data_IF_220529890126
#
_entry.id   IF_220529890126
#
_cell.length_a   1.000
_cell.length_b   1.000
_cell.length_c   1.000
_cell.angle_alpha   90.00
_cell.angle_beta   90.00
_cell.angle_gamma   90.00
#
_symmetry.space_group_name_H-M   'P 1'
#
loop_
_entity.id
_entity.type
_entity.pdbx_description
1 polymer ?
#
# COMPACT_ATOMS: atom_id res chain seq x y z
N UNK A 1 -13.13 -41.63 26.84
CA UNK A 1 -12.34 -41.11 25.91
C UNK A 1 -13.00 -39.48 26.68
N UNK A 2 -11.76 -38.65 27.47
CA UNK A 2 -11.92 -37.45 27.92
C UNK A 2 -10.41 -36.90 28.67
N UNK A 3 -9.93 -37.84 28.89
CA UNK A 3 -8.81 -37.37 30.22
C UNK A 3 -7.48 -37.34 29.33
N UNK A 4 -6.97 -37.64 28.05
CA UNK A 4 -5.78 -37.41 27.37
C UNK A 4 -5.81 -35.79 26.59
N UNK A 5 -7.20 -34.71 27.56
CA UNK A 5 -7.41 -33.97 26.47
C UNK A 5 -6.84 -32.91 27.51
N UNK A 6 -7.11 -32.83 29.21
CA UNK A 6 -7.08 -31.60 29.84
C UNK A 6 -6.02 -31.55 30.49
N UNK A 7 -4.54 -32.71 30.80
CA UNK A 7 -3.28 -32.39 30.83
C UNK A 7 -2.80 -31.86 29.64
N UNK A 8 -3.23 -31.98 28.54
CA UNK A 8 -2.43 -31.12 27.59
C UNK A 8 -2.89 -29.55 27.60
N UNK A 9 -4.08 -29.60 27.58
CA UNK A 9 -4.77 -28.00 27.72
C UNK A 9 -3.77 -27.65 28.56
N UNK A 10 -3.67 -28.23 29.97
CA UNK A 10 -2.58 -28.01 31.34
C UNK A 10 -1.66 -27.39 31.08
N UNK A 11 -1.07 -28.09 30.15
CA UNK A 11 0.40 -27.71 29.69
C UNK A 11 0.73 -26.45 28.96
N UNK A 12 -0.51 -26.36 28.12
CA UNK A 12 0.14 -25.48 27.24
C UNK A 12 -0.46 -24.17 27.78
N UNK A 13 -1.32 -23.87 29.07
CA UNK A 13 -1.91 -23.22 29.57
C UNK A 13 -0.76 -22.75 30.45
N UNK A 14 -0.02 -23.46 31.19
CA UNK A 14 1.24 -23.06 32.08
C UNK A 14 1.97 -22.84 31.05
N UNK A 15 2.09 -23.14 30.05
CA UNK A 15 3.72 -22.63 28.83
C UNK A 15 3.13 -21.21 28.75
N UNK A 16 2.13 -20.91 28.65
CA UNK A 16 1.86 -19.56 28.08
C UNK A 16 1.43 -18.43 29.11
N UNK A 17 1.47 -18.95 30.08
CA UNK A 17 1.01 -18.28 31.67
C UNK A 17 3.07 -18.03 32.05
N UNK A 18 3.94 -18.69 31.84
CA UNK A 18 5.03 -18.92 32.10
C UNK A 18 5.51 -17.89 31.35
N UNK A 19 5.33 -18.01 29.42
CA UNK A 19 6.34 -16.98 28.88
C UNK A 19 5.54 -15.40 28.93
N UNK A 20 4.29 -15.27 29.33
CA UNK A 20 3.84 -14.44 29.70
C UNK A 20 4.71 -13.34 31.05
N UNK A 21 4.99 -14.23 32.05
CA UNK A 21 5.33 -13.86 33.29
C UNK A 21 6.74 -13.79 32.81
N UNK A 22 7.21 -14.07 32.48
CA UNK A 22 9.31 -14.18 31.63
C UNK A 22 9.03 -12.97 31.17
N UNK A 23 7.99 -12.64 30.49
CA UNK A 23 8.04 -11.03 29.42
C UNK A 23 7.94 -10.10 30.53
N UNK A 24 6.96 -10.22 31.73
CA UNK A 24 6.43 -9.02 32.71
C UNK A 24 7.45 -8.78 33.02
N UNK A 25 8.45 -10.16 33.56
CA UNK A 25 9.30 -9.72 34.91
C UNK A 25 10.85 -9.02 33.58
N UNK A 26 10.63 -9.28 31.84
CA UNK A 26 11.68 -8.69 31.48
C UNK A 26 11.04 -6.80 31.45
N UNK A 27 10.20 -6.32 31.41
CA UNK A 27 9.54 -5.18 31.23
C UNK A 27 9.92 -4.80 32.51
N UNK A 28 9.76 -4.97 33.61
CA UNK A 28 9.68 -4.61 34.77
C UNK A 28 11.59 -4.48 35.53
N UNK A 29 12.37 -5.03 34.37
CA UNK A 29 13.62 -5.52 34.68
C UNK A 29 14.48 -3.89 33.60
N UNK A 30 13.64 -3.61 32.57
CA UNK A 30 14.05 -2.48 31.58
C UNK A 30 14.96 -1.47 32.50
N UNK A 31 15.40 -1.53 32.18
CA UNK A 31 16.34 -0.04 32.84
C UNK A 31 15.77 1.49 31.98
N UNK A 32 16.05 2.47 33.01
CA UNK A 32 15.02 3.76 32.79
C UNK A 32 15.69 4.47 31.36
N UNK A 33 17.16 3.85 31.00
CA UNK A 33 17.60 4.28 29.72
C UNK A 33 17.35 2.96 28.93
N UNK A 34 16.84 2.24 28.92
CA UNK A 34 16.80 1.22 28.01
C UNK A 34 15.14 1.89 27.26
N UNK A 35 14.23 1.96 28.51
CA UNK A 35 12.58 2.79 27.97
C UNK A 35 13.00 4.26 27.37
N UNK A 36 13.79 5.23 27.78
CA UNK A 36 13.97 6.25 27.19
C UNK A 36 14.41 6.11 25.64
N UNK A 37 15.45 5.03 25.28
CA UNK A 37 16.00 4.44 23.93
C UNK A 37 15.21 4.40 23.07
N UNK A 38 14.26 3.33 23.63
CA UNK A 38 12.60 2.62 23.09
C UNK A 38 12.08 4.39 22.59
N UNK A 39 11.50 4.96 23.62
CA UNK A 39 11.02 6.08 23.07
C UNK A 39 11.55 7.26 22.13
N UNK A 40 12.73 7.41 22.38
CA UNK A 40 13.72 8.51 21.21
C UNK A 40 13.29 7.68 19.81
N UNK A 41 13.69 5.98 20.07
CA UNK A 41 13.42 5.94 18.70
C UNK A 41 12.28 5.58 17.71
N UNK A 42 11.04 5.92 18.66
CA UNK A 42 9.73 5.68 17.88
C UNK A 42 9.75 7.03 17.84
N UNK A 43 10.08 8.16 18.36
CA UNK A 43 10.36 9.78 18.23
C UNK A 43 10.39 9.87 16.93
N UNK A 44 11.45 9.57 16.68
CA UNK A 44 12.74 10.01 15.63
C UNK A 44 11.37 8.99 14.25
N UNK A 45 10.69 8.03 13.88
CA UNK A 45 10.24 7.40 13.46
C UNK A 45 8.99 8.17 12.92
N UNK A 46 8.52 8.78 13.86
CA UNK A 46 7.51 9.29 13.78
C UNK A 46 7.77 10.21 12.96
N UNK A 47 8.65 11.56 13.13
CA UNK A 47 9.02 12.34 12.85
C UNK A 47 9.58 12.33 11.09
N UNK A 48 10.70 11.22 11.07
CA UNK A 48 10.89 11.13 9.59
C UNK A 48 9.46 10.48 8.74
N UNK A 49 8.87 9.82 9.24
CA UNK A 49 7.45 9.56 8.57
C UNK A 49 6.57 10.88 8.13
N UNK A 50 6.43 11.88 9.60
CA UNK A 50 5.91 13.23 9.16
C UNK A 50 6.40 13.73 7.72
N UNK A 51 7.68 13.83 7.99
CA UNK A 51 8.51 14.71 6.86
C UNK A 51 8.40 13.63 4.92
N UNK A 52 8.70 12.87 5.16
CA UNK A 52 8.70 12.05 3.98
C UNK A 52 6.89 12.49 3.60
N UNK A 53 6.30 12.41 4.52
CA UNK A 53 4.69 12.39 4.40
C UNK A 53 4.65 13.61 3.42
N UNK A 54 4.56 15.23 4.42
CA UNK A 54 5.15 16.25 3.75
C UNK A 54 5.63 16.60 1.84
N UNK A 55 6.41 15.78 1.85
CA UNK A 55 7.14 15.59 0.88
C UNK A 55 6.59 14.76 -0.20
N UNK A 56 5.69 13.47 -0.02
CA UNK A 56 5.22 13.29 -0.41
C UNK A 56 3.67 14.32 -1.06
N UNK A 57 2.94 14.90 -0.23
CA UNK A 57 1.86 15.60 -0.39
C UNK A 57 2.32 17.04 -1.39
N UNK A 58 3.76 17.43 -1.02
CA UNK A 58 4.35 18.90 -2.24
C UNK A 58 4.47 17.95 -3.51
N UNK A 59 4.53 17.13 -3.66
CA UNK A 59 4.60 16.64 -4.92
C UNK A 59 2.66 15.90 -5.35
N UNK A 60 2.12 16.08 -4.65
CA UNK A 60 0.36 15.98 -4.73
C UNK A 60 0.27 14.33 -4.87
N UNK A 61 0.71 13.50 -3.92
CA UNK A 61 0.54 12.30 -3.37
C UNK A 61 -0.72 12.85 -2.36
N UNK A 62 -1.28 11.40 -2.08
CA UNK A 62 -2.41 11.40 -1.25
C UNK A 62 -4.02 11.78 -2.00
N UNK A 63 -3.44 12.06 -2.92
CA UNK A 63 -4.98 12.36 -4.41
C UNK A 63 -4.98 11.55 -4.99
N UNK A 64 -5.87 11.38 -6.32
CA UNK A 64 -5.99 10.62 -7.34
C UNK A 64 -6.61 11.90 -8.75
N UNK A 65 -5.19 12.33 -8.91
CA UNK A 65 -5.05 13.18 -10.06
C UNK A 65 -5.08 12.81 -11.12
N UNK A 66 -5.76 13.67 -12.28
CA UNK A 66 -5.64 13.75 -13.97
C UNK A 66 -4.30 13.82 -14.27
N UNK A 67 -3.51 13.34 -15.30
CA UNK A 67 -2.86 13.58 -16.42
C UNK A 67 -3.35 15.01 -17.19
N UNK A 68 -2.42 15.84 -17.01
CA UNK A 68 -3.00 16.72 -18.26
C UNK A 68 -2.31 16.76 -19.56
N UNK A 69 -1.11 16.26 -19.55
CA UNK A 69 -0.56 15.95 -20.99
C UNK A 69 0.59 14.70 -20.58
N UNK A 70 1.55 14.63 -22.02
CA UNK A 70 2.49 13.36 -21.58
C UNK A 70 3.64 13.98 -20.58
N UNK A 71 4.17 15.22 -20.66
CA UNK A 71 5.36 16.02 -20.05
C UNK A 71 5.13 15.28 -18.34
N UNK A 72 3.78 16.21 -18.00
CA UNK A 72 3.09 15.15 -16.65
C UNK A 72 3.26 14.31 -16.11
N UNK A 73 3.01 13.13 -17.08
CA UNK A 73 3.11 12.04 -16.45
C UNK A 73 4.43 11.50 -16.67
N UNK A 74 5.58 11.87 -17.49
CA UNK A 74 6.62 11.73 -16.95
C UNK A 74 7.50 12.03 -15.98
N UNK A 75 7.38 13.53 -15.80
CA UNK A 75 7.67 14.34 -14.62
C UNK A 75 7.10 13.42 -13.17
N UNK A 76 5.77 13.10 -12.63
CA UNK A 76 5.62 12.49 -12.17
C UNK A 76 6.16 10.64 -11.40
N UNK A 77 6.35 10.07 -12.67
CA UNK A 77 7.08 8.81 -12.54
C UNK A 77 8.44 9.29 -12.31
N UNK A 78 9.25 10.03 -12.42
CA UNK A 78 10.38 10.60 -12.37
C UNK A 78 10.57 11.28 -10.97
N UNK A 79 9.32 11.75 -10.28
CA UNK A 79 9.18 12.58 -9.23
C UNK A 79 8.95 11.57 -7.79
N UNK A 80 8.60 10.39 -8.10
CA UNK A 80 7.64 9.34 -7.37
C UNK A 80 8.51 7.74 -7.60
N UNK A 81 8.86 7.06 -6.37
CA UNK A 81 9.43 5.97 -6.27
C UNK A 81 8.43 5.19 -7.49
N UNK A 82 7.28 5.20 -6.19
CA UNK A 82 6.02 4.31 -6.78
C UNK A 82 4.99 4.91 -7.42
N UNK A 83 4.35 4.66 -8.80
CA UNK A 83 3.18 5.65 -9.39
C UNK A 83 2.33 4.65 -9.84
N UNK A 84 0.83 4.51 -9.59
CA UNK A 84 -0.12 3.64 -10.02
C UNK A 84 -0.66 4.75 -11.02
N UNK A 85 -0.89 3.82 -12.32
CA UNK A 85 -1.56 4.84 -13.41
C UNK A 85 -2.70 4.33 -13.79
N UNK A 86 -3.83 4.56 -13.56
CA UNK A 86 -4.99 4.27 -14.17
C UNK A 86 -5.04 4.86 -15.51
N UNK A 87 -5.05 3.63 -16.82
CA UNK A 87 -5.69 4.13 -18.03
C UNK A 87 -7.24 3.75 -18.11
N UNK A 88 -7.66 5.61 -18.21
CA UNK A 88 -9.22 4.90 -18.14
C UNK A 88 -9.63 5.87 -19.37
N UNK A 89 -11.43 5.59 -19.77
CA UNK A 89 -12.32 6.25 -20.37
C UNK A 89 -13.65 6.68 -19.60
N UNK A 90 -14.00 8.05 -19.77
CA UNK A 90 -15.13 8.00 -19.18
C UNK A 90 -16.51 7.53 -19.03
N UNK A 91 -16.59 7.43 -20.49
CA UNK A 91 -17.86 6.16 -21.60
C UNK A 91 -17.89 5.13 -20.92
N UNK A 92 -16.53 4.61 -20.05
CA UNK A 92 -16.58 3.01 -19.23
C UNK A 92 -16.84 2.45 -17.80
N UNK A 93 -18.21 2.30 -17.70
CA UNK A 93 -18.40 1.87 -16.12
C UNK A 93 -17.39 1.50 -15.21
N UNK A 94 -16.79 0.28 -15.77
CA UNK A 94 -15.78 -0.60 -15.11
C UNK A 94 -14.37 0.50 -14.88
N UNK A 95 -14.22 1.77 -15.14
CA UNK A 95 -13.25 2.55 -15.17
C UNK A 95 -13.57 3.23 -13.74
N UNK A 96 -15.35 3.87 -13.50
CA UNK A 96 -15.54 4.76 -12.43
C UNK A 96 -15.69 3.35 -11.04
N UNK A 97 -15.55 2.57 -11.32
CA UNK A 97 -15.11 0.93 -10.46
C UNK A 97 -13.97 1.10 -9.57
N UNK A 98 -12.83 1.31 -10.63
CA UNK A 98 -11.58 1.48 -10.03
C UNK A 98 -11.27 2.59 -9.41
N UNK A 99 -11.99 3.90 -10.01
CA UNK A 99 -11.37 5.14 -9.67
C UNK A 99 -12.25 5.60 -8.33
N UNK A 100 -12.91 4.75 -7.38
CA UNK A 100 -13.46 4.69 -6.17
C UNK A 100 -12.75 4.34 -5.34
N UNK A 101 -12.09 2.69 -5.63
CA UNK A 101 -11.59 1.91 -4.95
C UNK A 101 -9.85 2.93 -4.87
N UNK A 102 -9.35 3.40 -6.11
CA UNK A 102 -8.20 4.44 -6.17
C UNK A 102 -8.31 5.29 -5.42
N UNK A 103 -9.19 6.57 -5.30
CA UNK A 103 -9.09 7.59 -4.79
C UNK A 103 -9.54 7.52 -3.05
N UNK A 104 -10.17 6.36 -2.88
CA UNK A 104 -9.93 5.81 -0.80
C UNK A 104 -8.49 5.39 -1.02
N UNK A 105 -8.19 4.38 -1.17
CA UNK A 105 -6.14 3.98 -1.53
C UNK A 105 -5.43 4.83 -1.33
N UNK A 106 -5.43 5.85 -2.31
CA UNK A 106 -4.55 7.04 -2.23
C UNK A 106 -4.69 7.65 -0.74
N UNK A 107 -5.86 8.15 0.01
CA UNK A 107 -5.65 8.91 0.98
C UNK A 107 -4.97 8.55 2.22
N UNK A 108 -4.53 6.72 1.78
CA UNK A 108 -4.45 6.10 3.11
C UNK A 108 -2.32 6.16 2.82
N UNK A 109 -2.38 5.88 1.42
CA UNK A 109 -1.17 5.11 1.07
C UNK A 109 -0.01 6.29 -0.14
N UNK A 110 0.06 7.04 1.09
CA UNK A 110 1.07 8.34 0.60
C UNK A 110 2.57 7.92 0.01
N UNK A 111 3.33 6.78 0.10
CA UNK A 111 4.20 5.83 -0.14
C UNK A 111 4.32 6.56 -1.98
N UNK A 112 2.87 6.12 -2.46
CA UNK A 112 2.36 5.54 -3.46
C UNK A 112 2.05 6.90 -4.63
N UNK A 113 1.90 7.03 -5.54
CA UNK A 113 1.40 8.33 -6.49
C UNK A 113 0.46 7.48 -7.09
N UNK A 114 -0.66 7.88 -7.09
CA UNK A 114 -1.99 7.60 -7.78
C UNK A 114 -2.53 8.51 -8.64
N UNK A 115 -2.30 8.20 -9.73
CA UNK A 115 -2.87 9.20 -11.58
C UNK A 115 -4.04 8.30 -12.39
N UNK A 116 -4.24 9.59 -12.78
CA UNK A 116 -4.73 8.50 -13.97
C UNK A 116 -4.99 8.91 -15.14
N UNK A 117 -4.95 8.58 -16.49
CA UNK A 117 -4.67 8.92 -18.02
C UNK A 117 -6.24 8.74 -18.49
N UNK A 118 -6.90 9.93 -18.94
CA UNK A 118 -8.36 9.89 -19.87
C UNK A 118 -7.84 9.44 -21.25
N UNK A 119 -7.87 8.24 -21.97
CA UNK A 119 -7.64 7.63 -22.82
C UNK A 119 -7.56 7.86 -24.14
N UNK A 120 -9.32 9.65 -24.40
CA UNK A 120 -9.84 9.85 -24.90
C UNK A 120 -8.40 11.47 -25.46
N UNK A 121 -8.19 12.06 -24.26
CA UNK A 121 -7.26 12.99 -24.53
C UNK A 121 -5.97 12.80 -24.31
N UNK A 122 -5.13 11.97 -24.13
CA UNK A 122 -3.68 11.29 -24.35
C UNK A 122 -3.66 10.43 -24.83
N UNK A 123 -4.47 9.78 -26.03
CA UNK A 123 -4.23 8.56 -26.84
C UNK A 123 -2.96 8.71 -27.29
N UNK A 124 -1.68 9.47 -26.76
CA UNK A 124 -0.51 9.14 -27.06
C UNK A 124 0.15 8.07 -25.86
N UNK A 125 -0.23 8.52 -24.91
CA UNK A 125 0.23 7.54 -23.69
C UNK A 125 -0.10 6.52 -23.49
N UNK A 126 -1.06 6.33 -23.97
CA UNK A 126 -1.76 4.88 -24.32
C UNK A 126 -1.04 3.83 -25.34
N UNK A 127 -1.21 4.70 -26.25
CA UNK A 127 -0.35 3.95 -27.41
C UNK A 127 1.32 3.75 -27.13
N UNK A 128 1.77 4.99 -26.16
CA UNK A 128 3.00 4.57 -26.00
C UNK A 128 3.32 3.21 -25.03
N UNK A 129 2.65 3.24 -24.54
CA UNK A 129 2.64 1.64 -22.94
C UNK A 129 1.99 0.96 -23.57
N UNK A 130 0.99 0.62 -24.97
CA UNK A 130 0.59 -0.42 -25.59
C UNK A 130 -0.74 -0.61 -24.99
N UNK A 131 -1.72 0.04 -24.18
CA UNK A 131 -2.41 -0.17 -23.74
C UNK A 131 -3.99 -0.72 -24.55
N UNK A 132 -4.12 -1.42 -24.63
CA UNK A 132 -5.08 -2.60 -25.30
C UNK A 132 -6.37 -2.70 -24.86
N UNK A 133 -6.48 -2.72 -23.48
CA UNK A 133 -8.11 -2.76 -22.70
C UNK A 133 -8.44 -1.26 -22.03
N UNK A 134 -9.45 -1.25 -21.05
CA UNK A 134 -9.93 -0.48 -20.33
C UNK A 134 -10.77 -1.07 -19.28
N UNK A 135 -10.36 -0.99 -18.25
CA UNK A 135 -9.52 -0.38 -17.39
C UNK A 135 -8.50 -1.02 -17.01
N UNK A 136 -6.94 -0.01 -17.21
CA UNK A 136 -5.32 -1.06 -16.80
C UNK A 136 -5.03 0.02 -15.60
N UNK A 137 -4.55 -1.27 -14.52
CA UNK A 137 -3.95 -0.28 -13.78
C UNK A 137 -2.19 -0.61 -14.02
N UNK A 138 -1.60 0.48 -14.20
CA UNK A 138 0.21 0.14 -14.97
C UNK A 138 0.54 0.39 -13.69
N UNK A 139 1.54 -0.59 -13.55
CA UNK A 139 2.61 -0.52 -11.96
C UNK A 139 4.15 0.07 -12.17
N UNK A 140 4.49 0.94 -11.63
CA UNK A 140 5.46 1.61 -11.97
C UNK A 140 6.26 1.79 -11.09
N UNK A 141 7.53 1.40 -10.77
CA UNK A 141 8.85 1.60 -9.52
C UNK A 141 10.01 1.57 -10.22
N UNK A 142 10.35 2.47 -9.44
CA UNK A 142 11.66 3.73 -9.70
C UNK A 142 11.97 4.15 -11.20
N UNK A 143 11.00 4.70 -11.61
CA UNK A 143 10.67 4.76 -13.09
C UNK A 143 10.41 3.63 -14.27
N UNK A 144 10.64 1.83 -13.79
CA UNK A 144 10.00 1.32 -14.41
C UNK A 144 8.89 0.43 -14.42
N UNK A 145 8.07 0.12 -15.12
CA UNK A 145 7.04 -0.32 -15.43
C UNK A 145 7.22 -1.72 -15.37
N UNK A 146 7.00 -2.34 -14.85
CA UNK A 146 6.91 -3.95 -14.57
C UNK A 146 5.91 -4.64 -14.19
N UNK A 147 4.67 -3.97 -14.45
CA UNK A 147 3.13 -4.59 -14.35
C UNK A 147 1.92 -3.88 -14.61
N UNK A 148 1.12 -4.87 -14.98
CA UNK A 148 -0.09 -4.04 -15.58
C UNK A 148 -1.31 -4.53 -15.36
N UNK A 149 -2.34 -4.29 -14.47
CA UNK A 149 -3.34 -5.33 -13.90
C UNK A 149 -4.50 -4.74 -15.03
N UNK A 150 -5.04 -5.60 -16.18
CA UNK A 150 -6.21 -5.66 -17.09
C UNK A 150 -7.64 -6.27 -16.63
N UNK A 151 -8.25 -5.04 -16.23
CA UNK A 151 -9.67 -5.37 -16.43
C UNK A 151 -9.87 -5.73 -14.78
N UNK A 152 -10.45 -6.56 -14.32
CA UNK A 152 -11.01 -6.84 -13.10
C UNK A 152 -10.52 -8.36 -12.79
N UNK A 153 -9.42 -9.10 -13.96
CA UNK A 153 -9.19 -10.72 -13.11
C UNK A 153 -8.25 -10.48 -12.29
N UNK A 154 -7.64 -9.87 -11.61
CA UNK A 154 -6.66 -9.86 -10.84
C UNK A 154 -7.83 -9.51 -9.18
N UNK A 155 -8.54 -8.84 -9.72
CA UNK A 155 -9.60 -8.88 -8.83
C UNK A 155 -10.62 -10.03 -7.85
N UNK A 156 -10.64 -10.77 -8.94
CA UNK A 156 -11.89 -11.68 -8.90
C UNK A 156 -12.55 -11.88 -10.12
N UNK A 157 -12.86 -10.75 -10.93
CA UNK A 157 -13.37 -10.92 -12.49
C UNK A 157 -14.72 -11.12 -12.23
N UNK A 158 -14.96 -10.22 -10.99
CA UNK A 158 -16.39 -9.32 -10.71
C UNK A 158 -16.29 -7.79 -10.85
N UNK A 159 -17.42 -7.24 -10.80
CA UNK A 159 -17.74 -6.01 -10.20
C UNK A 159 -18.05 -5.48 -9.47
N UNK A 160 -17.79 -6.37 -8.03
CA UNK A 160 -18.73 -5.82 -6.81
C UNK A 160 -17.12 -6.73 -5.64
N UNK A 161 -15.99 -6.43 -6.07
CA UNK A 161 -14.66 -6.56 -5.44
C UNK A 161 -14.40 -5.09 -4.26
N UNK A 162 -13.76 -5.94 -3.36
CA UNK A 162 -13.71 -4.55 -1.98
C UNK A 162 -12.54 -3.80 -2.15
N UNK A 163 -12.32 -2.52 -1.87
CA UNK A 163 -11.34 -2.02 -1.42
C UNK A 163 -10.61 -2.44 -1.15
N UNK A 164 -10.79 -3.49 0.24
CA UNK A 164 -9.56 -4.41 1.04
C UNK A 164 -8.94 -5.49 -0.35
N UNK A 165 -9.20 -5.78 -1.40
CA UNK A 165 -9.31 -6.62 -2.30
C UNK A 165 -8.35 -5.93 -3.47
N UNK A 166 -8.58 -4.65 -3.96
CA UNK A 166 -7.42 -3.87 -4.74
C UNK A 166 -6.07 -3.72 -3.54
N UNK A 167 -6.50 -3.46 -1.86
CA UNK A 167 -5.30 -3.02 -1.40
C UNK A 167 -4.41 -4.34 -1.53
N UNK A 168 -4.82 -5.65 -1.64
CA UNK A 168 -4.12 -6.91 -1.40
C UNK A 168 -3.25 -7.30 -2.56
N UNK A 169 -3.87 -6.50 -3.54
CA UNK A 169 -3.64 -6.99 -4.76
C UNK A 169 -2.02 -6.25 -5.30
N UNK A 170 -2.43 -4.54 -5.19
CA UNK A 170 -1.22 -3.66 -5.03
C UNK A 170 -0.13 -4.14 -4.14
N UNK A 171 -0.76 -4.13 -2.48
CA UNK A 171 0.28 -4.51 -1.69
C UNK A 171 1.12 -5.73 -1.73
N UNK A 172 0.94 -7.10 -2.54
CA UNK A 172 1.55 -7.82 -3.45
C UNK A 172 2.15 -7.75 -4.44
N UNK A 173 2.18 -7.00 -4.95
CA UNK A 173 3.09 -6.33 -6.05
C UNK A 173 3.81 -4.98 -5.61
N UNK A 174 4.07 -4.66 -4.43
CA UNK A 174 4.24 -3.61 -3.32
C UNK A 174 4.43 -2.33 -3.48
N UNK A 175 3.51 -2.60 -4.19
CA UNK A 175 2.53 -0.52 -4.82
C UNK A 175 2.04 0.01 -3.44
N UNK A 176 2.14 -0.84 -2.48
CA UNK A 176 1.31 -0.07 -1.24
C UNK A 176 2.12 -0.94 -0.08
N UNK A 177 1.88 -0.10 1.26
CA UNK A 177 2.54 -0.75 2.62
C UNK A 177 1.12 -1.60 3.10
N UNK A 178 1.27 -3.14 3.18
CA UNK A 178 0.09 -3.58 4.11
C UNK A 178 -0.43 -3.10 5.39
N UNK A 179 0.24 -2.58 6.21
CA UNK A 179 -0.49 -1.70 7.12
C UNK A 179 -0.34 -0.25 7.19
N UNK A 180 -0.30 0.22 5.84
CA UNK A 180 -0.36 1.63 6.02
C UNK A 180 1.37 2.73 5.99
N UNK A 181 1.15 3.75 5.73
CA UNK A 181 2.38 4.57 5.88
C UNK A 181 2.98 4.03 6.85
N UNK A 182 2.66 4.08 8.29
CA UNK A 182 3.75 3.36 9.45
C UNK A 182 4.25 2.52 9.19
N UNK A 183 4.33 1.19 8.36
CA UNK A 183 5.00 0.11 7.93
C UNK A 183 5.84 0.38 7.41
N UNK A 184 7.26 0.59 7.86
CA UNK A 184 8.35 1.18 8.03
C UNK A 184 8.88 -0.26 7.01
N UNK A 185 9.09 0.45 5.46
CA UNK A 185 10.26 -0.30 4.76
C UNK A 185 10.43 -1.96 4.96
N UNK A 186 9.25 -2.78 4.65
CA UNK A 186 9.01 -4.08 5.18
C UNK A 186 10.75 -4.69 4.82
N UNK A 187 11.12 -4.91 5.58
CA UNK A 187 12.16 -5.91 5.65
C UNK A 187 12.39 -6.59 7.15
N UNK A 188 11.82 -7.46 7.56
CA UNK A 188 11.95 -8.21 7.94
C UNK A 188 11.48 -10.11 7.58
N UNK A 189 13.02 -10.29 6.64
CA UNK A 189 13.61 -11.09 6.23
C UNK A 189 14.45 -11.14 5.19
#
# INVERSE_FOLDING_TARGET
MNEFNDQTVLKIAETIERAVDDELERFDQMDDDELRAIRQKRLNQVKEIQVRREEWLKKGHGQYLEVSEPKDFFDWVKGSERVVVHFMRRSTPRCEIIERHIRLIAKEHFETRFCYVDVERIPSLAQRFNVMMLPTLMLVEKQNTFHSIIGFDEFGGSDDFTTTTVKQVLGFYGMINEKGMFSADQSDD
#
